data_IF_185271445497
#
_entry.id   IF_185271445497
#
_cell.length_a   1.000
_cell.length_b   1.000
_cell.length_c   1.000
_cell.angle_alpha   90.00
_cell.angle_beta   90.00
_cell.angle_gamma   90.00
#
_symmetry.space_group_name_H-M   'P 1'
#
loop_
_entity.id
_entity.type
_entity.pdbx_description
1 polymer ?
#
# COMPACT_ATOMS: atom_id res chain seq x y z
N UNK A 1 4.73 -17.24 -46.46
CA UNK A 1 3.89 -16.62 -45.72
C UNK A 1 4.55 -14.94 -45.75
N UNK A 2 4.02 -14.08 -45.68
CA UNK A 2 5.12 -12.86 -45.42
C UNK A 2 4.78 -11.80 -44.56
N UNK A 3 5.33 -11.85 -43.59
CA UNK A 3 4.73 -10.79 -42.22
C UNK A 3 5.04 -9.63 -41.89
N UNK A 4 4.15 -8.72 -41.70
CA UNK A 4 4.21 -7.36 -41.58
C UNK A 4 4.39 -7.00 -40.04
N UNK A 5 5.59 -6.22 -39.75
CA UNK A 5 5.40 -5.99 -38.44
C UNK A 5 5.46 -4.11 -37.89
N UNK A 6 4.69 -3.50 -37.81
CA UNK A 6 4.44 -2.20 -37.13
C UNK A 6 5.27 -1.75 -36.21
N UNK A 7 5.84 -1.18 -36.13
CA UNK A 7 6.29 -0.87 -34.92
C UNK A 7 5.96 0.80 -34.99
N UNK A 8 5.19 0.92 -33.84
CA UNK A 8 5.06 2.73 -32.97
C UNK A 8 6.09 2.70 -31.84
N UNK A 9 6.64 3.35 -32.46
CA UNK A 9 7.23 4.24 -30.84
C UNK A 9 6.35 5.50 -30.37
N UNK A 10 6.28 5.20 -29.37
CA UNK A 10 5.71 6.32 -28.66
C UNK A 10 6.78 6.80 -27.97
N UNK A 11 6.81 8.09 -28.29
CA UNK A 11 7.34 9.28 -27.78
C UNK A 11 7.41 9.33 -25.89
N UNK A 12 8.34 9.45 -25.46
CA UNK A 12 8.32 9.85 -23.95
C UNK A 12 7.02 10.59 -23.64
N UNK A 13 5.67 10.10 -23.20
CA UNK A 13 4.70 10.73 -22.81
C UNK A 13 5.14 12.50 -22.32
N UNK A 14 4.32 13.71 -22.10
CA UNK A 14 4.73 14.23 -21.61
C UNK A 14 4.68 14.46 -20.11
N UNK A 15 5.66 14.22 -19.36
CA UNK A 15 5.93 14.26 -18.18
C UNK A 15 5.35 15.85 -17.80
N UNK A 16 3.75 15.21 -17.19
CA UNK A 16 2.95 15.60 -16.47
C UNK A 16 3.28 15.03 -15.32
N UNK A 17 4.40 15.71 -14.88
CA UNK A 17 5.00 15.91 -13.54
C UNK A 17 4.17 16.44 -12.79
N UNK A 18 3.20 15.83 -12.29
CA UNK A 18 2.14 16.07 -11.35
C UNK A 18 3.23 16.42 -10.20
N UNK A 19 3.28 18.00 -9.98
CA UNK A 19 4.22 18.85 -9.30
C UNK A 19 3.95 18.02 -8.01
N UNK A 20 4.33 17.17 -7.02
CA UNK A 20 4.63 16.65 -6.02
C UNK A 20 4.23 17.88 -5.02
N UNK A 21 2.69 17.18 -4.72
CA UNK A 21 1.79 18.24 -4.12
C UNK A 21 2.94 18.22 -2.39
N UNK A 22 2.43 19.41 -1.95
CA UNK A 22 3.47 19.72 -0.29
C UNK A 22 2.93 18.58 0.46
N UNK A 23 2.61 17.67 0.70
CA UNK A 23 2.57 16.20 1.57
C UNK A 23 3.77 15.48 2.27
N UNK A 24 3.75 15.69 3.65
CA UNK A 24 4.50 15.51 4.46
C UNK A 24 4.13 13.87 4.46
N UNK A 25 5.21 13.23 4.89
CA UNK A 25 4.66 11.96 5.19
C UNK A 25 4.23 11.81 6.68
N UNK A 26 3.47 10.75 7.10
CA UNK A 26 2.32 10.88 8.46
C UNK A 26 3.67 10.28 9.05
N UNK A 27 4.04 10.92 10.15
CA UNK A 27 4.97 10.40 11.64
C UNK A 27 4.41 8.94 11.78
N UNK A 28 4.98 8.22 12.34
CA UNK A 28 4.95 6.69 12.90
C UNK A 28 3.61 6.22 14.03
N UNK A 29 3.80 7.47 14.93
CA UNK A 29 2.15 7.72 16.07
C UNK A 29 1.12 7.91 14.94
N UNK A 30 1.24 9.25 13.94
CA UNK A 30 0.28 8.99 13.18
C UNK A 30 -0.27 8.33 12.74
N UNK A 31 0.59 7.02 11.70
CA UNK A 31 0.22 5.68 11.37
C UNK A 31 -0.69 5.24 12.54
N UNK A 32 -0.03 4.90 13.28
CA UNK A 32 -0.86 4.32 14.40
C UNK A 32 -2.07 4.55 15.17
N UNK A 33 -2.08 5.71 14.95
CA UNK A 33 -3.41 6.53 15.35
C UNK A 33 -4.53 6.16 14.43
N UNK A 34 -3.89 6.04 12.95
CA UNK A 34 -4.66 5.87 11.81
C UNK A 34 -5.42 3.70 11.84
N UNK A 35 -3.98 3.38 12.69
CA UNK A 35 -4.74 1.57 12.60
C UNK A 35 -6.11 1.74 13.22
N UNK A 36 -6.14 2.38 14.80
CA UNK A 36 -6.76 2.47 16.21
C UNK A 36 -8.09 2.77 15.61
N UNK A 37 -7.92 3.98 14.76
CA UNK A 37 -9.22 4.45 13.91
C UNK A 37 -9.67 3.37 13.30
N UNK A 38 -8.96 2.56 12.36
CA UNK A 38 -9.91 1.63 11.11
C UNK A 38 -10.28 0.50 12.36
N UNK A 39 -9.54 0.20 13.41
CA UNK A 39 -10.30 -0.93 14.42
C UNK A 39 -11.74 -0.41 15.17
N UNK A 40 -11.71 1.00 15.39
CA UNK A 40 -12.98 1.53 16.34
C UNK A 40 -13.99 1.74 14.80
N UNK A 41 -13.37 2.21 14.08
CA UNK A 41 -14.47 2.21 12.81
C UNK A 41 -15.10 0.93 12.36
N UNK A 42 -14.42 -0.81 12.36
CA UNK A 42 -14.75 -1.90 12.56
C UNK A 42 -15.54 -2.82 13.54
N UNK A 43 -15.21 -1.93 14.68
CA UNK A 43 -16.07 -2.50 16.06
C UNK A 43 -17.39 -1.71 15.53
N UNK A 44 -17.63 -0.42 14.72
CA UNK A 44 -18.78 0.02 14.74
C UNK A 44 -19.36 -0.02 14.03
N UNK A 45 -19.30 -1.09 12.91
CA UNK A 45 -19.84 -1.65 11.53
C UNK A 45 -19.65 -0.69 10.41
N UNK A 46 -18.93 0.05 10.76
CA UNK A 46 -18.26 1.05 8.88
C UNK A 46 -16.82 0.30 8.88
N UNK A 47 -17.44 -0.90 8.33
CA UNK A 47 -16.29 -1.63 7.45
C UNK A 47 -15.78 -1.21 6.20
N UNK A 48 -16.40 -0.62 5.51
CA UNK A 48 -15.63 -0.40 4.18
C UNK A 48 -14.96 0.68 4.61
N UNK A 49 -14.66 1.80 5.34
CA UNK A 49 -14.34 3.06 5.96
C UNK A 49 -13.18 2.66 6.72
N UNK A 50 -13.57 1.52 7.62
CA UNK A 50 -12.51 0.56 8.29
C UNK A 50 -11.71 0.32 7.30
N UNK A 51 -11.95 -0.48 6.13
CA UNK A 51 -10.78 -0.81 5.16
C UNK A 51 -10.54 0.10 4.32
N UNK A 52 -10.77 1.20 4.18
CA UNK A 52 -9.81 2.42 3.44
C UNK A 52 -8.82 3.04 4.05
N UNK A 53 -9.07 2.57 5.86
CA UNK A 53 -8.15 3.53 6.41
C UNK A 53 -6.76 3.04 6.95
N UNK A 54 -7.60 1.49 7.12
CA UNK A 54 -7.06 0.14 7.15
C UNK A 54 -5.44 -0.19 5.86
N UNK A 55 -5.84 0.36 4.67
CA UNK A 55 -5.29 0.01 3.76
C UNK A 55 -4.19 1.37 3.39
N UNK A 56 -4.61 2.72 3.62
CA UNK A 56 -3.68 3.67 3.88
C UNK A 56 -3.02 3.85 4.57
N UNK A 57 -3.06 3.39 5.88
CA UNK A 57 -2.20 3.19 6.88
C UNK A 57 -1.05 2.06 6.45
N UNK A 58 -1.43 1.31 6.14
CA UNK A 58 -0.49 0.11 5.40
C UNK A 58 0.20 0.75 4.57
N UNK A 59 0.25 1.38 2.98
CA UNK A 59 0.79 2.09 2.08
C UNK A 59 1.80 3.42 2.64
N UNK A 60 1.43 3.70 4.40
CA UNK A 60 2.09 4.67 4.92
C UNK A 60 3.36 3.72 5.55
N UNK A 61 3.06 2.33 6.34
CA UNK A 61 4.17 1.31 6.81
C UNK A 61 4.73 0.92 6.14
N UNK A 62 4.48 0.61 4.67
CA UNK A 62 5.02 0.35 3.65
C UNK A 62 6.22 1.08 3.40
N UNK A 63 6.22 2.64 2.94
CA UNK A 63 6.97 3.77 3.26
C UNK A 63 7.92 3.63 3.65
N UNK A 64 7.46 3.65 5.23
CA UNK A 64 8.48 3.47 6.33
C UNK A 64 9.03 2.76 6.39
N UNK A 65 8.78 1.00 6.31
CA UNK A 65 9.75 0.45 5.74
C UNK A 65 10.59 0.55 4.78
N UNK A 66 10.21 0.35 3.51
CA UNK A 66 10.95 0.81 2.32
C UNK A 66 12.09 1.75 2.62
N UNK A 67 12.12 2.91 3.26
CA UNK A 67 12.98 3.87 3.28
C UNK A 67 13.99 3.55 4.73
N UNK A 68 13.91 2.76 5.47
CA UNK A 68 14.67 2.16 6.42
C UNK A 68 15.55 1.19 5.85
N UNK A 69 14.80 0.01 4.75
CA UNK A 69 16.14 -0.31 3.61
C UNK A 69 16.95 0.27 2.49
N UNK A 70 16.78 1.70 2.57
CA UNK A 70 17.24 2.50 1.57
C UNK A 70 16.42 2.90 0.47
N UNK A 71 15.15 2.71 0.22
CA UNK A 71 14.91 2.63 -0.86
C UNK A 71 13.89 4.52 -0.71
N UNK A 72 13.88 5.05 -2.46
CA UNK A 72 12.72 6.30 -2.21
C UNK A 72 11.17 6.25 -2.53
N UNK A 73 10.60 4.43 -1.95
CA UNK A 73 9.37 4.88 -1.77
C UNK A 73 8.71 6.83 -1.39
N UNK A 74 7.89 6.90 -2.11
CA UNK A 74 7.02 8.06 -1.83
C UNK A 74 6.30 8.17 -2.29
N UNK A 75 5.52 9.96 -2.64
CA UNK A 75 4.59 9.75 -2.84
C UNK A 75 4.60 9.83 -4.75
N UNK A 76 3.40 9.00 -5.57
CA UNK A 76 3.39 8.38 -6.65
C UNK A 76 3.71 7.07 -6.91
N UNK A 77 5.05 6.46 -5.89
CA UNK A 77 5.15 5.23 -6.10
C UNK A 77 3.77 4.48 -5.70
N UNK A 78 3.65 3.47 -6.19
CA UNK A 78 2.15 2.52 -6.76
C UNK A 78 2.30 1.69 -5.48
N UNK A 79 1.11 1.03 -5.19
CA UNK A 79 1.17 0.16 -3.86
C UNK A 79 1.84 -0.81 -4.16
N UNK A 80 1.19 -1.29 -5.76
CA UNK A 80 1.50 -2.54 -6.31
C UNK A 80 3.44 -2.83 -6.19
N UNK A 81 4.10 -1.25 -6.90
CA UNK A 81 5.28 -1.72 -6.87
C UNK A 81 6.12 -1.67 -5.31
N UNK A 82 5.46 -1.36 -4.01
CA UNK A 82 5.89 -1.13 -2.99
C UNK A 82 5.69 -1.99 -2.53
N UNK A 83 4.43 -3.10 -2.77
CA UNK A 83 4.37 -5.08 -2.51
C UNK A 83 5.72 -5.63 -2.96
N UNK A 84 5.70 -5.59 -4.20
CA UNK A 84 6.95 -6.19 -4.87
C UNK A 84 8.31 -6.04 -4.20
N UNK A 85 8.73 -4.45 -4.32
CA UNK A 85 9.80 -4.22 -3.34
C UNK A 85 9.93 -5.10 -2.22
N UNK A 86 8.84 -5.34 -1.25
CA UNK A 86 8.64 -5.46 0.10
C UNK A 86 9.02 -6.88 -0.27
N UNK A 87 8.44 -7.85 -0.87
CA UNK A 87 8.79 -9.48 -1.45
C UNK A 87 10.46 -9.74 -2.22
N UNK A 88 10.64 -8.73 -2.55
CA UNK A 88 11.96 -8.75 -3.17
C UNK A 88 13.12 -8.68 -1.90
N UNK A 89 13.12 -8.00 -1.26
CA UNK A 89 13.48 -7.81 -0.29
C UNK A 89 13.64 -8.56 1.42
N UNK A 90 12.55 -9.57 0.70
CA UNK A 90 12.16 -10.78 1.63
C UNK A 90 11.22 -10.73 3.36
N UNK A 91 11.06 -9.14 3.25
CA UNK A 91 10.13 -8.69 3.87
C UNK A 91 8.88 -9.33 4.16
N UNK A 92 8.14 -9.84 3.04
CA UNK A 92 6.63 -10.37 2.34
C UNK A 92 6.93 -11.48 2.02
N UNK A 93 6.17 -12.72 2.07
CA UNK A 93 6.25 -13.92 1.59
C UNK A 93 5.52 -13.83 0.29
N UNK A 94 5.73 -14.96 -0.37
CA UNK A 94 4.66 -15.05 -1.87
C UNK A 94 3.30 -14.97 -1.59
N UNK A 95 3.12 -15.53 -0.49
CA UNK A 95 1.68 -15.68 -0.07
C UNK A 95 0.71 -14.58 0.50
N UNK A 96 1.51 -13.57 1.21
CA UNK A 96 1.05 -12.22 1.94
C UNK A 96 1.11 -11.58 0.50
N UNK A 97 1.97 -11.94 -0.19
CA UNK A 97 1.82 -10.81 -1.71
C UNK A 97 0.35 -10.76 -1.83
N UNK A 98 -0.06 -12.36 -2.49
CA UNK A 98 -1.32 -12.32 -2.70
C UNK A 98 -2.38 -11.70 -2.13
N UNK A 99 -2.15 -12.18 -0.91
CA UNK A 99 -3.54 -11.74 -0.17
C UNK A 99 -3.38 -9.72 -0.09
N UNK A 100 -2.30 -9.26 -0.26
CA UNK A 100 -2.54 -7.82 -0.19
C UNK A 100 -2.67 -7.12 -1.52
N UNK A 101 -1.85 -8.02 -2.77
CA UNK A 101 -2.89 -7.33 -4.53
C UNK A 101 -4.59 -8.14 -4.23
N UNK A 102 -5.11 -9.10 -3.76
CA UNK A 102 -6.23 -9.03 -3.85
C UNK A 102 -7.00 -7.88 -3.18
N UNK A 103 -6.28 -7.59 -1.84
CA UNK A 103 -6.94 -6.22 -1.15
C UNK A 103 -6.85 -4.91 -1.77
N UNK A 104 -5.44 -4.49 -2.48
CA UNK A 104 -5.25 -3.24 -3.14
C UNK A 104 -6.40 -3.42 -4.43
N UNK A 105 -6.61 -4.30 -5.03
CA UNK A 105 -7.89 -4.41 -6.25
C UNK A 105 -9.40 -4.27 -5.79
N UNK A 106 -9.52 -4.83 -4.33
CA UNK A 106 -11.01 -4.51 -3.77
C UNK A 106 -11.28 -2.99 -3.57
N UNK A 107 -9.77 -2.30 -2.82
CA UNK A 107 -9.60 -0.57 -2.40
C UNK A 107 -9.94 -0.18 -3.70
N UNK A 108 -9.58 -0.19 -4.59
CA UNK A 108 -9.51 0.23 -6.11
C UNK A 108 -11.17 0.01 -6.66
N UNK A 109 -12.06 -1.02 -6.39
CA UNK A 109 -13.55 -1.29 -6.64
C UNK A 109 -14.40 -0.08 -5.64
N UNK A 110 -13.85 0.02 -3.92
CA UNK A 110 -14.19 0.42 -3.22
C UNK A 110 -14.12 1.86 -3.35
N UNK A 111 -13.26 2.73 -3.58
CA UNK A 111 -12.84 4.22 -3.90
C UNK A 111 -13.61 4.38 -5.44
N UNK A 112 -13.38 3.33 -6.21
CA UNK A 112 -14.34 3.80 -7.30
C UNK A 112 -16.03 4.21 -7.45
N UNK A 113 -16.42 3.61 -6.21
CA UNK A 113 -17.88 3.72 -6.06
C UNK A 113 -18.57 2.27 -6.49
N UNK A 114 -18.19 1.37 -7.60
CA UNK A 114 -18.36 0.22 -8.04
C UNK A 114 -19.33 -0.69 -6.54
N UNK A 115 -19.99 -1.08 -7.08
CA UNK A 115 -20.76 -2.25 -6.24
C UNK A 115 -19.33 -3.43 -5.54
N UNK A 116 -18.90 -3.08 -4.38
CA UNK A 116 -18.17 -3.86 -4.19
C UNK A 116 -18.27 -5.06 -3.48
N UNK A 117 -17.63 -6.18 -3.67
CA UNK A 117 -17.92 -7.26 -3.17
C UNK A 117 -18.02 -6.97 -1.06
N UNK A 118 -18.97 -7.54 -0.46
CA UNK A 118 -18.93 -7.46 0.69
C UNK A 118 -17.11 -7.58 1.63
N UNK A 119 -16.84 -6.33 2.55
CA UNK A 119 -15.37 -6.50 2.53
C UNK A 119 -15.58 -7.12 3.92
N UNK A 120 -14.81 -8.46 3.90
CA UNK A 120 -14.64 -8.76 5.03
C UNK A 120 -14.03 -8.76 6.39
N UNK A 121 -14.58 -8.30 7.79
CA UNK A 121 -13.65 -7.77 9.09
C UNK A 121 -12.40 -8.54 9.20
N UNK A 122 -12.05 -9.62 8.44
CA UNK A 122 -10.66 -10.54 8.69
C UNK A 122 -9.81 -9.55 7.68
N UNK A 123 -10.31 -8.97 6.53
CA UNK A 123 -9.40 -8.65 5.61
C UNK A 123 -8.99 -7.30 6.46
N UNK A 124 -9.91 -6.52 7.07
CA UNK A 124 -9.07 -5.06 7.54
C UNK A 124 -8.13 -5.76 8.92
N UNK A 125 -8.84 -6.51 9.51
CA UNK A 125 -7.41 -7.30 10.74
C UNK A 125 -6.06 -7.68 10.03
N UNK A 126 -5.97 -8.27 9.14
CA UNK A 126 -5.13 -8.60 8.12
C UNK A 126 -3.83 -7.22 7.77
N UNK A 127 -4.69 -6.36 6.95
CA UNK A 127 -4.29 -5.00 6.77
C UNK A 127 -3.32 -4.43 7.98
N UNK A 128 -4.31 -4.07 9.42
CA UNK A 128 -3.79 -3.53 10.04
C UNK A 128 -2.65 -4.57 10.86
N UNK A 129 -2.61 -5.46 11.22
CA UNK A 129 -1.98 -6.73 11.41
C UNK A 129 -0.21 -6.75 10.57
N UNK A 130 -0.54 -6.52 9.17
CA UNK A 130 0.70 -6.25 8.59
C UNK A 130 1.29 -5.21 8.71
N UNK A 131 0.39 -3.87 8.91
CA UNK A 131 0.74 -3.04 9.30
C UNK A 131 1.49 -2.37 10.60
N UNK A 132 1.07 -2.67 11.88
CA UNK A 132 2.06 -2.77 12.73
C UNK A 132 3.34 -3.89 12.85
N UNK A 133 3.10 -4.85 12.27
CA UNK A 133 4.45 -5.53 11.86
C UNK A 133 5.40 -4.85 10.93
N UNK A 134 4.99 -4.14 9.81
CA UNK A 134 5.95 -3.56 9.18
C UNK A 134 6.23 -2.53 9.84
N UNK A 135 6.24 -1.80 10.82
CA UNK A 135 6.56 -0.70 11.40
C UNK A 135 7.74 -1.21 12.77
N UNK A 136 6.89 -2.23 13.47
CA UNK A 136 7.94 -2.80 14.55
C UNK A 136 9.42 -3.49 13.87
N UNK A 137 9.23 -4.00 12.73
CA UNK A 137 10.59 -4.57 12.00
C UNK A 137 11.28 -3.29 11.55
N UNK A 138 10.77 -2.33 11.50
CA UNK A 138 11.86 -0.70 11.09
C UNK A 138 12.39 -0.55 11.71
N UNK A 139 12.06 -0.32 13.39
CA UNK A 139 13.00 -0.15 14.32
C UNK A 139 13.74 -1.41 14.95
N UNK A 140 13.50 -2.34 14.26
CA UNK A 140 15.13 -3.14 14.60
C UNK A 140 15.97 -3.05 13.45
N UNK A 141 15.54 -2.33 12.39
CA UNK A 141 16.39 -2.29 11.27
C UNK A 141 17.52 -1.01 11.50
N UNK A 142 16.56 -0.30 12.50
CA UNK A 142 17.46 1.50 12.75
C UNK A 142 18.11 1.31 13.96
N UNK A 143 18.28 0.08 14.72
CA UNK A 143 18.82 -0.62 16.04
C UNK A 143 20.19 -0.89 15.54
N UNK A 144 20.49 -1.39 14.46
CA UNK A 144 21.22 -2.46 13.71
C UNK A 144 22.24 -1.96 12.87
N UNK A 145 21.86 -0.45 12.87
CA UNK A 145 23.13 0.53 11.77
C UNK A 145 23.47 1.21 12.55
#
# INVERSE_FOLDING_TARGET
>A
MSWRCDLFVVGPEPDVAMKKPDVEEPSEDAILRSLDDAERMLQTQFVAQSFITAWAALESAMRHRLRAEGSEAGWGTSPRTMLNELVSCGVLSNVEFRELEHLFQLRSVIVHGFAAPIVDPSDVQLLVDTARRLLDESHVAKQSA
#
